data_IF_752746221355
#
_entry.id   IF_752746221355
#
_cell.length_a   1.000
_cell.length_b   1.000
_cell.length_c   1.000
_cell.angle_alpha   90.00
_cell.angle_beta   90.00
_cell.angle_gamma   90.00
#
_symmetry.space_group_name_H-M   'P 1'
#
loop_
_entity.id
_entity.type
_entity.pdbx_description
1 polymer ?
#
# COMPACT_ATOMS: atom_id res chain seq x y z
N UNK A 1 -7.45 -13.47 16.98
CA UNK A 1 -7.02 -12.26 18.41
C UNK A 1 -7.99 -10.92 18.03
N UNK A 2 -8.47 -10.59 19.30
CA UNK A 2 -9.45 -9.86 18.89
C UNK A 2 -8.62 -8.38 18.96
N UNK A 3 -9.00 -6.99 17.95
CA UNK A 3 -8.44 -5.99 17.44
C UNK A 3 -9.15 -4.95 17.74
N UNK A 4 -9.49 -3.89 18.71
CA UNK A 4 -10.59 -2.96 18.10
C UNK A 4 -10.60 -2.15 16.37
N UNK A 5 -11.60 -2.47 15.89
CA UNK A 5 -12.04 -1.82 14.54
C UNK A 5 -11.11 -0.49 14.05
N UNK A 6 -11.32 0.50 15.21
CA UNK A 6 -10.39 1.70 14.95
C UNK A 6 -9.18 2.08 14.91
N UNK A 7 -8.22 0.62 15.65
CA UNK A 7 -6.51 0.62 15.22
C UNK A 7 -6.48 -0.02 14.32
N UNK A 8 -7.40 -1.26 13.78
CA UNK A 8 -7.74 -1.28 12.15
C UNK A 8 -7.73 -0.49 11.27
N UNK A 9 -8.52 0.24 11.34
CA UNK A 9 -8.58 1.58 10.11
C UNK A 9 -7.69 2.43 10.25
N UNK A 10 -6.73 3.04 11.87
CA UNK A 10 -5.68 3.48 11.61
C UNK A 10 -4.58 3.19 10.70
N UNK A 11 -4.11 2.32 11.28
CA UNK A 11 -2.97 1.07 10.27
C UNK A 11 -3.27 1.40 9.09
N UNK A 12 -4.71 1.12 8.31
CA UNK A 12 -4.92 0.49 7.18
C UNK A 12 -4.60 2.34 6.17
N UNK A 13 -5.36 3.15 6.89
CA UNK A 13 -5.34 4.53 6.33
C UNK A 13 -3.91 4.70 6.34
N UNK A 14 -3.28 4.86 7.21
CA UNK A 14 -1.58 5.20 7.10
C UNK A 14 -0.94 4.55 5.87
N UNK A 15 -1.00 3.05 5.93
CA UNK A 15 -0.35 2.25 4.56
C UNK A 15 -0.97 2.48 3.31
N UNK A 16 -2.45 2.85 3.48
CA UNK A 16 -2.87 4.05 2.26
C UNK A 16 -2.19 4.74 1.95
N UNK A 17 -1.72 6.54 3.19
CA UNK A 17 -1.11 7.35 2.29
C UNK A 17 -0.24 7.15 2.20
N UNK A 18 0.73 6.62 2.97
CA UNK A 18 2.35 6.53 2.90
C UNK A 18 2.27 5.56 1.53
N UNK A 19 1.62 4.15 1.87
CA UNK A 19 2.26 3.38 0.64
C UNK A 19 2.89 2.11 1.02
N UNK A 20 3.35 2.64 2.00
CA UNK A 20 4.48 1.43 2.75
C UNK A 20 4.68 1.37 4.51
N UNK A 21 4.44 0.44 5.08
CA UNK A 21 5.05 0.51 6.60
C UNK A 21 6.49 -0.41 6.90
N UNK A 22 6.84 0.30 7.85
CA UNK A 22 8.05 -0.65 8.17
C UNK A 22 7.66 -1.55 9.91
N UNK A 23 8.07 -2.31 9.78
CA UNK A 23 7.73 -3.47 11.28
C UNK A 23 8.52 -3.93 12.08
N UNK A 24 9.18 -3.30 13.32
CA UNK A 24 10.02 -3.76 14.12
C UNK A 24 9.87 -5.03 14.83
N UNK A 25 10.15 -5.88 14.59
CA UNK A 25 10.15 -7.49 15.17
C UNK A 25 10.75 -7.64 16.71
N UNK A 26 10.10 -6.13 17.18
CA UNK A 26 10.02 -6.43 18.63
C UNK A 26 8.23 -5.96 19.21
N UNK A 27 8.36 -7.24 20.59
CA UNK A 27 6.45 -6.80 20.87
C UNK A 27 6.75 -6.27 22.13
N UNK A 28 7.58 -6.00 22.70
CA UNK A 28 7.51 -5.06 24.02
C UNK A 28 7.84 -3.45 23.28
N UNK A 29 7.87 -3.06 22.15
CA UNK A 29 7.93 -1.52 22.31
C UNK A 29 6.51 -1.37 21.94
N UNK A 30 6.44 -0.12 22.54
CA UNK A 30 5.15 0.34 23.54
C UNK A 30 4.76 1.24 21.60
N UNK A 31 4.18 2.11 21.40
CA UNK A 31 3.48 2.40 20.43
C UNK A 31 4.37 2.59 19.00
N UNK A 32 3.83 1.79 18.16
CA UNK A 32 4.39 2.07 16.64
C UNK A 32 5.01 3.81 16.58
N UNK A 33 6.32 3.89 16.07
CA UNK A 33 7.14 5.55 15.85
C UNK A 33 6.13 6.55 15.48
N UNK A 34 5.44 5.49 14.20
CA UNK A 34 4.62 6.92 13.01
C UNK A 34 2.90 6.15 13.24
N UNK A 35 2.30 5.41 14.06
CA UNK A 35 1.18 5.02 14.28
C UNK A 35 0.47 4.83 16.10
N UNK A 36 -0.37 5.50 16.15
CA UNK A 36 -0.90 4.86 17.51
C UNK A 36 -1.36 3.96 18.11
N UNK A 37 -0.81 2.78 17.72
CA UNK A 37 -1.28 1.48 18.19
C UNK A 37 -0.12 0.74 18.07
N UNK A 38 0.13 0.12 19.38
CA UNK A 38 0.96 -1.21 19.79
C UNK A 38 1.68 -2.07 18.75
N UNK A 39 2.97 -1.82 18.86
CA UNK A 39 3.51 -2.72 17.48
C UNK A 39 2.99 -3.84 17.31
N UNK A 40 2.73 -4.92 18.37
CA UNK A 40 2.21 -6.39 18.30
C UNK A 40 0.85 -6.17 17.46
N UNK A 41 0.48 -5.30 17.30
CA UNK A 41 -1.33 -5.24 16.87
C UNK A 41 -1.00 -4.90 15.39
N UNK A 42 -0.22 -4.03 15.26
CA UNK A 42 0.25 -3.26 13.99
C UNK A 42 1.22 -4.71 12.82
N UNK A 43 1.78 -5.44 14.02
CA UNK A 43 2.54 -6.84 13.60
C UNK A 43 1.46 -8.02 12.95
N UNK A 44 0.55 -8.40 13.66
CA UNK A 44 -1.00 -8.91 13.64
C UNK A 44 -1.59 -8.40 11.90
N UNK A 45 -2.00 -6.88 12.23
CA UNK A 45 -2.89 -6.72 11.24
C UNK A 45 -1.68 -6.40 9.65
N UNK A 46 -0.58 -6.24 10.18
CA UNK A 46 0.07 -6.44 8.40
C UNK A 46 0.06 -7.59 7.65
N UNK A 47 0.37 -9.18 8.77
CA UNK A 47 0.50 -9.98 8.52
C UNK A 47 -0.93 -10.63 7.92
N UNK A 48 -2.66 -9.90 8.70
CA UNK A 48 -3.17 -10.73 7.92
C UNK A 48 -3.55 -9.73 6.39
N UNK A 49 -3.44 -8.94 6.24
CA UNK A 49 -2.82 -8.05 4.87
C UNK A 49 -2.23 -8.52 3.84
N UNK A 50 -1.26 -9.00 4.32
CA UNK A 50 -0.32 -10.16 3.52
C UNK A 50 -0.87 -11.72 2.95
N UNK A 51 -1.30 -11.96 3.94
CA UNK A 51 -2.13 -13.37 3.66
C UNK A 51 -3.40 -13.25 2.66
N UNK A 52 -4.10 -12.07 2.44
CA UNK A 52 -4.61 -11.55 1.67
C UNK A 52 -3.58 -11.11 0.20
N UNK A 53 -2.66 -10.78 0.10
CA UNK A 53 -1.93 -10.61 -1.14
C UNK A 53 -2.37 -9.33 -1.05
N UNK A 54 -2.43 -8.27 -0.04
CA UNK A 54 -2.73 -6.64 0.13
C UNK A 54 -1.17 -6.29 -0.44
N UNK A 55 -0.38 -7.02 0.15
CA UNK A 55 1.02 -6.19 0.86
C UNK A 55 1.94 -7.33 0.49
N UNK A 56 2.98 -6.98 -0.10
CA UNK A 56 4.95 -7.32 -0.09
C UNK A 56 5.12 -7.43 0.64
N UNK A 57 5.84 -8.03 1.23
CA UNK A 57 6.74 -8.22 2.51
C UNK A 57 8.49 -8.29 2.29
N UNK A 58 8.82 -7.35 3.00
CA UNK A 58 10.67 -7.87 2.59
C UNK A 58 11.12 -8.15 4.08
N UNK A 59 11.57 -9.15 4.79
CA UNK A 59 12.21 -8.76 6.23
C UNK A 59 13.87 -8.88 5.93
N UNK A 60 14.30 -7.97 6.58
CA UNK A 60 16.15 -7.54 6.66
C UNK A 60 16.41 -7.65 8.56
N UNK A 61 17.57 -7.88 8.46
CA UNK A 61 18.20 -8.07 9.91
C UNK A 61 16.61 -8.82 10.92
N UNK A 62 15.91 -7.16 11.47
CA UNK A 62 15.12 -7.23 12.48
C UNK A 62 13.91 -6.82 12.36
N UNK A 63 13.51 -6.05 10.89
CA UNK A 63 12.22 -5.48 10.77
C UNK A 63 11.97 -5.76 9.55
N UNK A 64 10.69 -5.81 9.41
CA UNK A 64 9.63 -6.10 8.18
C UNK A 64 9.45 -5.14 7.58
N UNK A 65 9.55 -4.84 6.18
CA UNK A 65 9.35 -4.08 5.22
C UNK A 65 7.88 -4.50 4.31
N UNK A 66 7.11 -3.30 4.46
CA UNK A 66 5.40 -3.82 4.10
C UNK A 66 5.47 -2.58 2.50
N UNK A 67 5.12 -3.49 1.44
CA UNK A 67 4.36 -2.24 0.35
C UNK A 67 3.21 -3.01 0.21
N UNK A 68 2.95 -1.88 -0.60
CA UNK A 68 1.11 -2.11 -0.73
C UNK A 68 1.30 -2.79 -2.13
N UNK A 69 0.71 -3.50 -2.88
CA UNK A 69 0.08 -4.24 -4.15
C UNK A 69 -0.88 -2.92 -4.37
N UNK A 70 -1.19 -3.07 -6.23
CA UNK A 70 -2.33 -2.64 -6.69
C UNK A 70 -3.69 -3.03 -6.29
N UNK A 71 -3.81 -5.04 -5.77
CA UNK A 71 -4.70 -5.68 -5.39
C UNK A 71 -5.27 -4.90 -4.06
N UNK A 72 -3.78 -4.47 -3.03
CA UNK A 72 -3.80 -3.93 -1.81
C UNK A 72 -4.75 -2.31 -1.68
N UNK A 73 -4.20 -1.89 -2.67
CA UNK A 73 -5.22 -0.47 -2.95
C UNK A 73 -6.71 -0.77 -2.97
N UNK A 74 -7.01 -1.45 -3.95
CA UNK A 74 -8.57 -1.41 -4.19
C UNK A 74 -9.06 -2.15 -3.13
N UNK A 75 -8.53 -3.10 -2.05
CA UNK A 75 -9.30 -3.46 -1.06
C UNK A 75 -9.30 -2.93 0.03
N UNK A 76 -8.23 -1.47 -0.05
CA UNK A 76 -8.39 -0.43 1.46
C UNK A 76 -9.32 0.57 0.90
N UNK A 77 -9.53 0.41 -0.27
CA UNK A 77 -10.36 1.48 -1.37
C UNK A 77 -11.99 0.94 -0.47
N UNK A 78 -12.27 -0.33 -0.88
CA UNK A 78 -13.48 -0.53 -0.57
C UNK A 78 -13.45 -0.74 0.56
N UNK A 79 -12.79 -0.91 1.05
CA UNK A 79 -13.05 -1.19 2.65
C UNK A 79 -13.61 0.18 4.06
N UNK A 80 -12.71 1.37 3.69
CA UNK A 80 -12.69 2.92 3.64
C UNK A 80 -13.76 3.59 2.83
N UNK A 81 -14.18 3.45 1.95
CA UNK A 81 -14.78 4.24 0.89
C UNK A 81 -14.31 5.40 0.54
N UNK A 82 -12.83 5.13 0.06
CA UNK A 82 -11.99 6.48 -0.34
C UNK A 82 -12.91 6.30 -1.55
N UNK A 83 -12.31 7.55 -2.44
CA UNK A 83 -12.40 7.65 -3.72
C UNK A 83 -11.59 7.15 -4.83
N UNK A 84 -11.75 6.89 -6.11
CA UNK A 84 -11.02 6.11 -7.05
C UNK A 84 -9.92 6.78 -7.34
N UNK A 85 -9.72 8.28 -7.04
CA UNK A 85 -8.70 9.06 -7.62
C UNK A 85 -7.33 8.98 -6.15
N UNK A 86 -8.10 8.41 -5.27
CA UNK A 86 -7.29 8.92 -3.79
C UNK A 86 -6.23 7.45 -4.15
N UNK A 87 -4.67 8.11 -4.49
CA UNK A 87 -3.33 7.09 -4.41
C UNK A 87 -2.50 7.56 -3.42
N UNK A 88 -1.45 5.92 -3.27
CA UNK A 88 -0.53 6.12 -2.00
C UNK A 88 0.66 7.19 -2.59
N UNK A 89 1.38 7.75 -1.33
CA UNK A 89 2.31 8.57 -1.84
C UNK A 89 3.59 8.05 -2.72
N UNK A 90 3.91 7.13 -2.14
CA UNK A 90 4.61 6.12 -3.22
C UNK A 90 4.40 6.02 -4.58
N UNK A 91 2.99 6.34 -5.20
CA UNK A 91 2.61 6.33 -6.66
C UNK A 91 2.62 7.42 -7.32
N UNK A 92 2.45 8.42 -6.83
CA UNK A 92 2.21 10.00 -6.73
C UNK A 92 3.58 10.69 -7.67
N UNK A 93 4.70 10.25 -7.44
CA UNK A 93 6.00 10.80 -8.41
C UNK A 93 6.74 9.09 -8.82
N UNK A 94 7.22 8.77 -9.80
CA UNK A 94 7.84 8.16 -10.10
C UNK A 94 9.81 9.06 -10.18
N UNK A 95 10.13 8.92 -9.61
CA UNK A 95 11.80 8.92 -9.60
C UNK A 95 12.15 8.43 -11.13
N UNK A 96 11.65 7.22 -12.05
CA UNK A 96 12.53 6.61 -12.87
C UNK A 96 11.25 6.64 -14.25
N UNK A 97 9.79 7.07 -14.11
CA UNK A 97 9.17 6.59 -15.12
C UNK A 97 9.97 7.89 -16.34
N UNK A 98 10.17 7.13 -17.28
CA UNK A 98 9.53 7.42 -18.77
C UNK A 98 8.01 7.39 -19.12
N UNK A 99 7.84 8.30 -18.78
CA UNK A 99 6.40 8.77 -19.41
C UNK A 99 6.38 7.72 -20.31
N UNK A 100 5.43 6.58 -19.88
CA UNK A 100 4.50 5.51 -21.44
C UNK A 100 4.17 6.90 -22.56
N UNK A 101 4.82 6.59 -23.40
CA UNK A 101 4.92 7.04 -24.74
C UNK A 101 3.01 6.63 -24.93
N UNK A 102 2.32 7.58 -24.50
CA UNK A 102 1.21 7.08 -24.98
C UNK A 102 1.43 6.67 -26.20
N UNK A 103 1.62 5.43 -27.09
CA UNK A 103 1.63 5.52 -28.35
C UNK A 103 0.19 5.81 -28.85
N UNK A 104 0.72 6.85 -29.90
CA UNK A 104 -0.66 7.28 -30.58
C UNK A 104 -1.27 6.55 -31.25
N UNK A 105 -2.13 5.91 -31.21
CA UNK A 105 -3.17 4.98 -31.59
C UNK A 105 -3.25 5.50 -33.12
N UNK A 106 -3.18 4.38 -34.48
CA UNK A 106 -3.89 4.26 -34.73
C UNK A 106 -4.40 5.40 -36.09
N UNK A 107 -3.15 6.48 -36.06
CA UNK A 107 -3.53 7.91 -37.26
C UNK A 107 -2.92 6.87 -38.67
N UNK A 108 -1.75 5.62 -38.50
CA UNK A 108 -1.43 5.41 -39.69
C UNK A 108 -2.32 4.06 -40.88
N UNK A 109 -3.20 3.80 -40.26
CA UNK A 109 -4.08 3.54 -40.95
C UNK A 109 -5.48 4.13 -41.99
N UNK A 110 -5.08 5.04 -41.92
CA UNK A 110 -6.05 6.36 -42.28
C UNK A 110 -4.80 7.08 -43.70
N UNK A 111 -4.00 7.09 -43.57
CA UNK A 111 -2.90 7.80 -44.46
C UNK A 111 -2.24 6.61 -45.69
N UNK A 112 -2.65 5.40 -45.33
CA UNK A 112 -2.24 4.57 -46.73
C UNK A 112 -3.57 4.22 -47.69
N UNK A 113 -4.23 4.91 -47.68
CA UNK A 113 -5.82 5.21 -48.44
C UNK A 113 -4.91 5.33 -49.82
N UNK A 114 -5.82 4.78 -50.75
CA UNK A 114 -6.52 5.05 -52.12
C UNK A 114 -5.32 4.12 -52.88
#
# INVERSE_FOLDING_TARGET
MHIPTNEIKEVQRFIFDKGCIVVQFDRTLKPHPYVNVANFKVMKIVRSLYSMGCVEKFFAWRDAYYVITKKGIEYIRRKHYLTENDYPSLYDSDPLAETKTVDQEGEEEIIFKE
#
